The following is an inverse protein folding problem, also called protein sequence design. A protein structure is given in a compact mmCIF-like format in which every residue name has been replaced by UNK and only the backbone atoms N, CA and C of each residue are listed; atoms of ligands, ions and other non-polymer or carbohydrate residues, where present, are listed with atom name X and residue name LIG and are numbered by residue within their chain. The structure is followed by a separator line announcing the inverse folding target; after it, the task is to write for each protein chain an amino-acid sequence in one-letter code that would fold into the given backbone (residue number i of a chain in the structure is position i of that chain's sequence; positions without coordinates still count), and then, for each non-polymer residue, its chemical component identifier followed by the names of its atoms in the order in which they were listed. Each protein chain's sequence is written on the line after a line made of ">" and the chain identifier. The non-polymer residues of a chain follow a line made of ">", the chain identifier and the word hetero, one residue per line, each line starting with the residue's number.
data_IF_317201674752
#
_entry.id   IF_317201674752
#
_cell.length_a   1.000
_cell.length_b   1.000
_cell.length_c   1.000
_cell.angle_alpha   90.00
_cell.angle_beta   90.00
_cell.angle_gamma   90.00
#
_symmetry.space_group_name_H-M   'P 1'
#
loop_
_entity.id
_entity.type
_entity.pdbx_description
1 polymer ?
#
# COMPACT_ATOMS: atom_id res chain seq x y z
N UNK A 1 -12.95 -13.44 9.53
CA UNK A 1 -13.18 -11.50 8.80
C UNK A 1 -11.99 -11.03 9.83
N UNK A 2 -11.41 -11.21 10.44
CA UNK A 2 -10.08 -10.65 11.22
C UNK A 2 -9.06 -10.56 9.89
N UNK A 3 -8.15 -9.34 9.80
CA UNK A 3 -7.47 -9.04 8.88
C UNK A 3 -6.21 -9.24 9.76
N UNK A 4 -5.00 -10.49 9.42
CA UNK A 4 -3.86 -10.70 10.44
C UNK A 4 -2.38 -11.52 9.47
N UNK A 5 -1.43 -11.23 9.96
CA UNK A 5 -0.63 -11.55 8.65
C UNK A 5 -0.29 -13.42 8.90
N UNK A 6 -0.65 -13.82 7.62
CA UNK A 6 -0.29 -14.85 7.26
C UNK A 6 1.06 -15.78 7.46
N UNK A 7 0.42 -16.78 8.34
CA UNK A 7 2.04 -17.46 8.94
C UNK A 7 1.58 -19.03 8.63
N UNK A 8 3.06 -19.43 7.91
CA UNK A 8 3.24 -20.63 7.69
C UNK A 8 3.88 -21.65 7.93
N UNK A 9 3.64 -23.18 8.48
CA UNK A 9 4.40 -23.67 9.06
C UNK A 9 4.17 -25.16 8.40
N UNK A 10 5.67 -26.16 8.11
CA UNK A 10 5.10 -27.50 7.66
C UNK A 10 6.89 -27.72 6.58
N UNK A 11 6.39 -28.82 6.53
CA UNK A 11 7.89 -29.14 5.59
C UNK A 11 8.06 -28.64 4.28
N UNK A 12 7.21 -27.76 3.52
CA UNK A 12 7.42 -26.95 2.06
C UNK A 12 8.19 -25.56 2.67
N UNK A 13 7.83 -25.46 4.03
CA UNK A 13 9.07 -24.21 4.34
C UNK A 13 10.38 -23.81 4.24
N UNK A 14 10.74 -22.73 3.50
CA UNK A 14 12.06 -22.79 3.42
C UNK A 14 13.13 -22.95 4.16
N UNK A 15 14.39 -23.61 4.58
CA UNK A 15 15.14 -23.91 5.65
C UNK A 15 16.00 -22.15 6.16
N UNK A 16 16.68 -21.66 5.32
CA UNK A 16 16.84 -20.26 4.88
C UNK A 16 16.81 -19.16 3.63
N UNK A 17 17.20 -18.28 4.18
CA UNK A 17 17.79 -17.45 2.64
C UNK A 17 19.08 -17.37 2.50
N UNK A 18 19.58 -17.25 1.54
CA UNK A 18 20.72 -17.83 0.70
C UNK A 18 22.01 -16.69 1.65
N UNK A 19 22.73 -17.51 2.21
CA UNK A 19 23.77 -16.15 2.88
C UNK A 19 23.70 -14.96 3.37
N UNK A 20 22.04 -15.06 4.36
CA UNK A 20 21.33 -14.25 4.72
C UNK A 20 20.51 -14.50 5.79
N UNK A 21 21.56 -14.55 7.02
CA UNK A 21 21.05 -15.17 8.10
C UNK A 21 19.79 -14.12 8.86
N UNK A 22 20.16 -12.65 8.66
CA UNK A 22 19.75 -11.77 9.42
C UNK A 22 18.02 -11.92 8.87
N UNK A 23 17.99 -11.52 7.24
CA UNK A 23 16.55 -11.91 6.59
C UNK A 23 16.43 -13.10 7.28
N UNK A 24 16.42 -13.88 7.16
CA UNK A 24 16.09 -15.54 7.66
C UNK A 24 15.34 -15.30 9.00
N UNK A 25 16.15 -14.97 10.29
CA UNK A 25 15.89 -14.36 11.25
C UNK A 25 14.61 -13.51 11.45
N UNK A 26 14.10 -12.67 10.81
CA UNK A 26 13.39 -11.78 10.66
C UNK A 26 11.54 -12.41 10.21
N UNK A 27 12.13 -13.83 9.56
CA UNK A 27 10.80 -14.06 9.18
C UNK A 27 10.82 -15.59 9.62
N UNK A 28 11.50 -16.21 9.91
CA UNK A 28 11.55 -17.59 10.31
C UNK A 28 11.81 -17.54 12.11
N UNK A 29 10.33 -17.88 12.66
CA UNK A 29 10.54 -17.67 13.84
C UNK A 29 9.56 -19.13 14.45
N UNK A 30 10.62 -20.24 15.64
CA UNK A 30 10.20 -21.33 16.07
C UNK A 30 9.13 -22.07 15.34
N UNK A 31 9.73 -22.36 13.80
CA UNK A 31 9.18 -22.49 12.80
C UNK A 31 8.28 -22.69 11.72
N UNK A 32 7.64 -21.06 12.12
CA UNK A 32 6.34 -20.48 11.18
C UNK A 32 7.09 -19.14 10.60
N UNK A 33 7.11 -19.47 9.34
CA UNK A 33 7.39 -18.69 8.25
C UNK A 33 6.45 -17.39 8.23
N UNK A 34 6.90 -16.18 9.02
CA UNK A 34 5.75 -14.62 8.89
C UNK A 34 5.99 -14.48 7.41
N UNK A 35 5.17 -14.53 6.30
CA UNK A 35 5.05 -14.71 5.00
C UNK A 35 5.18 -12.72 4.24
N UNK A 36 4.82 -11.73 5.62
CA UNK A 36 4.59 -10.32 5.25
C UNK A 36 3.42 -9.79 4.67
N UNK A 37 2.21 -11.29 4.31
CA UNK A 37 1.29 -10.81 3.69
C UNK A 37 0.21 -10.81 4.71
N UNK A 38 -0.77 -10.01 4.59
CA UNK A 38 -1.87 -9.46 5.39
C UNK A 38 -2.91 -10.68 4.95
N UNK A 39 -3.63 -11.39 5.20
CA UNK A 39 -4.65 -11.86 4.74
C UNK A 39 -6.00 -11.80 6.17
N UNK A 40 -7.20 -12.44 4.99
CA UNK A 40 -8.27 -12.57 5.90
C UNK A 40 -9.02 -14.11 5.99
N UNK A 41 -9.57 -14.56 6.68
CA UNK A 41 -10.32 -15.73 6.45
C UNK A 41 -11.76 -15.65 6.79
N UNK A 42 -12.57 -16.12 5.77
CA UNK A 42 -14.05 -16.10 5.52
C UNK A 42 -14.53 -17.12 6.80
N UNK A 43 -16.18 -17.41 6.49
CA UNK A 43 -16.38 -18.21 7.60
C UNK A 43 -16.43 -19.90 6.69
N UNK A 44 -16.12 -19.98 5.21
CA UNK A 44 -15.93 -21.22 5.18
C UNK A 44 -14.45 -21.64 4.80
N UNK A 45 -13.75 -20.73 5.38
CA UNK A 45 -12.17 -21.40 5.66
C UNK A 45 -11.36 -21.09 4.49
N UNK A 46 -11.85 -20.37 3.94
CA UNK A 46 -11.35 -19.29 2.69
C UNK A 46 -9.98 -18.51 3.08
N UNK A 47 -8.91 -18.39 2.78
CA UNK A 47 -7.85 -16.66 2.93
C UNK A 47 -7.45 -16.05 1.92
N UNK A 48 -7.99 -15.19 1.98
CA UNK A 48 -7.92 -13.82 1.05
C UNK A 48 -6.80 -13.23 1.53
N UNK A 49 -5.83 -12.71 0.56
CA UNK A 49 -4.81 -12.17 0.46
C UNK A 49 -5.54 -10.18 0.47
N UNK A 50 -5.04 -9.52 1.09
CA UNK A 50 -5.20 -8.33 1.43
C UNK A 50 -4.25 -6.74 0.89
N UNK A 51 -3.39 -7.28 1.50
CA UNK A 51 -2.17 -6.26 1.20
C UNK A 51 -0.95 -6.61 1.35
N UNK A 52 0.47 -6.37 1.26
CA UNK A 52 1.69 -6.79 1.94
C UNK A 52 1.66 -5.81 3.62
N UNK A 53 1.87 -6.56 4.52
CA UNK A 53 2.43 -5.94 5.84
C UNK A 53 2.93 -4.45 5.47
N UNK A 54 3.91 -4.47 4.90
CA UNK A 54 4.98 -3.13 4.98
C UNK A 54 4.34 -2.03 3.96
N UNK A 55 3.48 -2.54 3.40
CA UNK A 55 2.45 -1.03 2.41
C UNK A 55 1.33 -1.10 3.22
N UNK A 56 0.70 -0.97 4.63
CA UNK A 56 -0.02 -1.18 5.07
C UNK A 56 0.28 0.53 5.74
N UNK A 57 -1.20 1.04 5.67
CA UNK A 57 -0.84 2.60 5.87
C UNK A 57 -1.47 2.55 7.34
N UNK A 58 -0.55 2.94 8.27
CA UNK A 58 -1.52 3.48 9.63
C UNK A 58 -1.91 5.02 10.14
N UNK A 59 -3.05 5.35 10.12
CA UNK A 59 -3.55 6.75 9.98
C UNK A 59 -4.26 6.79 11.16
N UNK A 60 -4.04 7.70 12.09
CA UNK A 60 -5.04 7.98 13.31
C UNK A 60 -5.19 6.85 14.06
N UNK A 61 -4.50 5.70 13.96
CA UNK A 61 -4.65 4.35 14.35
C UNK A 61 -5.29 3.11 13.97
N UNK A 62 -6.12 3.55 12.61
CA UNK A 62 -6.83 2.79 11.63
C UNK A 62 -6.14 2.43 10.34
N UNK A 63 -6.08 0.78 10.31
CA UNK A 63 -5.40 -0.05 9.29
C UNK A 63 -6.07 0.13 8.15
N UNK A 64 -5.12 1.01 7.08
CA UNK A 64 -6.16 1.08 5.63
C UNK A 64 -4.61 0.42 4.69
N UNK A 65 -5.44 -0.52 3.64
CA UNK A 65 -4.45 -1.77 3.53
C UNK A 65 -5.65 -0.70 1.63
N UNK A 66 -3.68 -0.70 0.89
CA UNK A 66 -3.23 0.88 -0.32
C UNK A 66 -4.44 -0.67 -1.38
N UNK A 67 -3.85 -1.84 -1.74
CA UNK A 67 -4.68 -2.34 -2.95
C UNK A 67 -6.18 -2.49 -2.88
N UNK A 68 -7.20 -1.81 -1.71
CA UNK A 68 -8.32 -1.69 -1.98
C UNK A 68 -8.79 -0.18 -2.49
N UNK A 69 -7.80 0.36 -2.42
CA UNK A 69 -7.85 1.70 -2.63
C UNK A 69 -7.63 1.65 -4.16
N UNK A 70 -6.84 1.33 -4.73
CA UNK A 70 -5.92 0.88 -5.85
C UNK A 70 -6.82 0.68 -6.83
N UNK A 71 -7.54 -0.65 -6.33
CA UNK A 71 -8.34 -1.73 -7.08
C UNK A 71 -10.13 -0.58 -6.94
N UNK A 72 -10.32 -0.09 -6.63
CA UNK A 72 -11.48 1.02 -6.41
C UNK A 72 -11.02 2.07 -7.26
N UNK A 73 -9.65 2.32 -7.20
CA UNK A 73 -9.13 3.65 -8.44
C UNK A 73 -8.85 3.41 -10.05
N UNK A 74 -8.51 2.19 -9.88
CA UNK A 74 -8.69 1.26 -11.45
C UNK A 74 -9.86 1.01 -12.10
N UNK A 75 -11.36 1.49 -10.85
CA UNK A 75 -12.24 1.24 -11.70
C UNK A 75 -12.74 2.79 -12.98
N UNK A 76 -11.74 4.21 -12.86
CA UNK A 76 -11.71 4.61 -13.44
C UNK A 76 -11.08 4.92 -14.60
N UNK A 77 -12.26 5.40 -15.25
CA UNK A 77 -11.47 5.10 -16.94
C UNK A 77 -10.22 5.89 -17.58
N UNK A 78 -10.18 7.06 -16.74
CA UNK A 78 -9.14 7.54 -17.36
C UNK A 78 -7.74 7.44 -16.45
N UNK A 79 -8.01 6.24 -15.75
CA UNK A 79 -6.97 5.85 -15.30
C UNK A 79 -5.90 4.77 -15.82
N UNK A 80 -4.85 4.87 -16.04
CA UNK A 80 -3.79 3.87 -16.34
C UNK A 80 -3.32 3.46 -15.45
N UNK A 81 -3.04 3.42 -14.30
CA UNK A 81 -2.55 2.76 -13.29
C UNK A 81 -2.36 3.47 -11.79
N UNK A 82 -2.59 2.95 -10.72
CA UNK A 82 -2.57 3.69 -9.60
C UNK A 82 -1.77 2.79 -8.41
N UNK A 83 -0.74 3.77 -7.99
CA UNK A 83 -0.26 3.32 -6.53
C UNK A 83 -0.12 4.43 -4.69
N UNK A 84 -1.28 3.54 -4.38
CA UNK A 84 -1.18 4.01 -2.87
C UNK A 84 -0.17 4.03 -1.98
N UNK A 85 0.37 4.99 -1.51
CA UNK A 85 1.32 4.87 -0.19
C UNK A 85 1.12 5.59 0.98
N UNK A 86 2.02 5.24 2.14
CA UNK A 86 1.88 5.64 2.94
C UNK A 86 2.70 7.34 2.84
N UNK A 87 2.01 8.32 3.63
CA UNK A 87 3.39 10.04 3.76
C UNK A 87 2.96 9.87 5.09
N UNK A 88 4.20 10.56 5.58
CA UNK A 88 4.62 10.83 7.13
C UNK A 88 3.50 12.28 7.10
N UNK A 89 2.52 12.25 8.14
CA UNK A 89 1.79 13.03 8.88
C UNK A 89 1.83 13.20 10.19
N UNK A 90 1.89 14.42 10.60
CA UNK A 90 2.60 14.83 12.25
C UNK A 90 1.44 14.62 13.10
N UNK A 91 0.48 14.69 12.91
CA UNK A 91 -0.89 14.29 13.77
C UNK A 91 -1.56 12.67 13.53
N UNK A 92 -1.50 12.31 12.20
CA UNK A 92 -1.76 10.98 12.13
C UNK A 92 -0.72 9.64 12.29
N UNK A 93 0.14 9.75 12.06
CA UNK A 93 1.53 9.19 11.80
C UNK A 93 1.32 9.24 10.31
N UNK A 94 0.89 8.46 9.30
CA UNK A 94 0.92 8.54 8.30
C UNK A 94 -0.74 8.88 7.31
N UNK A 95 -0.75 9.33 6.17
CA UNK A 95 -1.83 9.31 5.71
C UNK A 95 -1.77 9.13 3.97
N UNK A 96 -2.79 8.62 3.62
CA UNK A 96 -2.96 7.93 2.36
C UNK A 96 -2.41 8.81 1.06
N UNK A 97 -1.39 8.61 0.00
CA UNK A 97 -1.24 9.68 -1.06
C UNK A 97 -1.48 8.45 -2.05
N UNK A 98 -2.29 8.96 -3.16
CA UNK A 98 -2.72 8.11 -4.50
C UNK A 98 -1.90 9.01 -5.63
N UNK A 99 -0.79 7.98 -5.74
CA UNK A 99 -0.18 8.55 -7.21
C UNK A 99 -0.82 7.95 -8.71
N UNK A 100 -1.15 8.71 -9.24
CA UNK A 100 -1.77 8.34 -10.58
C UNK A 100 -1.20 8.39 -11.82
N UNK A 101 -1.16 7.49 -12.63
CA UNK A 101 -0.83 7.58 -13.92
C UNK A 101 -1.96 7.78 -14.77
N UNK A 102 -2.42 8.91 -15.61
CA UNK A 102 -3.67 8.59 -16.58
C UNK A 102 -3.15 7.76 -17.66
N UNK A 103 -4.54 7.60 -18.11
CA UNK A 103 -4.01 6.91 -19.84
C UNK A 103 -3.63 8.22 -20.80
N UNK A 104 -3.48 7.98 -21.72
CA UNK A 104 -2.55 8.60 -22.73
C UNK A 104 -3.43 9.82 -23.19
N UNK A 105 -4.05 10.98 -23.49
CA UNK A 105 -4.57 12.03 -23.46
C UNK A 105 -5.50 12.41 -22.89
N UNK A 106 -5.85 10.91 -21.88
CA UNK A 106 -6.96 11.62 -20.45
C UNK A 106 -6.46 12.70 -19.80
N UNK A 107 -7.41 13.53 -19.40
CA UNK A 107 -7.48 15.08 -18.63
C UNK A 107 -8.38 14.73 -17.31
N UNK A 108 -7.94 14.62 -16.24
CA UNK A 108 -8.14 14.65 -14.99
C UNK A 108 -7.37 15.41 -13.62
N UNK A 109 -8.34 15.90 -12.40
CA UNK A 109 -7.44 16.84 -11.83
C UNK A 109 -7.22 16.55 -10.57
N UNK A 110 -6.98 17.01 -9.58
CA UNK A 110 -7.50 16.22 -8.08
C UNK A 110 -8.81 16.36 -7.58
N UNK A 111 -9.56 17.55 -7.80
CA UNK A 111 -11.25 17.59 -7.37
C UNK A 111 -11.79 16.19 -8.17
N UNK A 112 -11.40 16.14 -9.12
CA UNK A 112 -12.41 15.30 -10.37
C UNK A 112 -11.81 13.63 -9.12
N UNK A 113 -10.62 13.35 -9.24
CA UNK A 113 -10.50 12.25 -8.43
C UNK A 113 -11.68 12.39 -6.80
N UNK A 114 -10.83 13.15 -6.15
CA UNK A 114 -12.01 13.35 -4.91
C UNK A 114 -12.89 13.10 -4.84
N UNK A 115 -13.83 13.84 -6.00
CA UNK A 115 -15.33 13.31 -5.60
C UNK A 115 -15.48 11.98 -6.11
N UNK A 116 -14.61 11.36 -7.39
CA UNK A 116 -15.02 9.68 -7.21
C UNK A 116 -14.74 9.16 -6.06
N UNK A 117 -13.73 9.53 -5.21
CA UNK A 117 -13.41 8.76 -4.13
C UNK A 117 -14.58 9.35 -3.07
N UNK A 118 -15.31 10.05 -3.28
CA UNK A 118 -16.80 9.97 -2.28
C UNK A 118 -17.57 8.62 -1.77
N UNK A 119 -17.55 7.59 -2.99
CA UNK A 119 -17.88 6.39 -2.50
C UNK A 119 -17.01 5.38 -1.56
N UNK A 120 -16.15 5.72 -1.64
CA UNK A 120 -14.92 5.16 -0.51
C UNK A 120 -15.55 5.85 0.97
N UNK A 121 -15.25 4.67 2.00
CA UNK A 121 -15.35 5.08 3.73
C UNK A 121 -14.28 6.06 3.83
N UNK A 122 -14.91 7.22 4.58
CA UNK A 122 -14.07 8.85 4.64
C UNK A 122 -12.37 8.10 5.59
N UNK A 123 -12.27 7.53 6.04
CA UNK A 123 -11.20 7.34 6.50
C UNK A 123 -10.09 6.46 5.13
N UNK A 124 -10.57 5.76 4.49
CA UNK A 124 -9.90 5.19 3.25
C UNK A 124 -9.69 6.47 2.06
N UNK A 125 -10.36 7.72 1.95
CA UNK A 125 -9.97 8.57 0.73
C UNK A 125 -8.62 8.90 0.99
N UNK A 126 -7.98 9.14 -0.12
CA UNK A 126 -6.52 9.64 -0.30
C UNK A 126 -6.84 10.90 0.39
N UNK A 127 -5.63 11.47 1.31
CA UNK A 127 -5.85 12.67 1.45
C UNK A 127 -4.74 13.78 0.58
N UNK A 128 -3.89 13.08 -0.09
CA UNK A 128 -3.05 13.67 -1.57
C UNK A 128 -3.12 12.87 -3.12
N UNK A 129 -3.43 13.84 -3.87
CA UNK A 129 -3.19 12.77 -5.02
C UNK A 129 -2.03 13.36 -5.35
N UNK A 130 -1.79 12.98 -6.35
CA UNK A 130 -0.41 12.90 -7.45
C UNK A 130 -0.41 12.11 -8.36
N UNK A 131 -0.03 13.54 -9.68
CA UNK A 131 -0.18 12.77 -10.57
C UNK A 131 1.12 12.88 -11.40
N UNK A 132 1.69 11.43 -11.49
CA UNK A 132 3.00 11.02 -12.23
C UNK A 132 3.24 9.65 -12.57
N UNK A 133 3.98 9.33 -13.66
CA UNK A 133 4.67 8.11 -14.10
C UNK A 133 4.88 6.77 -12.39
N UNK A 134 4.15 5.42 -12.66
CA UNK A 134 4.51 4.93 -12.11
C UNK A 134 5.88 4.04 -12.11
N UNK A 135 6.54 3.93 -11.24
CA UNK A 135 7.91 3.31 -11.55
C UNK A 135 7.49 1.93 -11.49
N UNK A 136 8.54 1.23 -12.14
CA UNK A 136 7.93 -0.37 -11.72
C UNK A 136 9.39 -0.80 -12.60
N UNK A 137 9.99 -2.29 -11.43
CA UNK A 137 11.27 -2.88 -11.74
C UNK A 137 10.91 -3.81 -12.96
N UNK A 138 12.28 -4.49 -12.99
CA UNK A 138 12.22 -5.51 -14.24
C UNK A 138 10.91 -6.34 -14.71
N UNK A 139 10.61 -6.92 -13.40
CA UNK A 139 9.60 -7.86 -13.32
C UNK A 139 8.59 -7.09 -13.30
N UNK A 140 7.93 -6.20 -13.65
CA UNK A 140 6.89 -4.99 -13.67
C UNK A 140 6.02 -4.92 -12.75
N UNK A 141 6.53 -5.05 -11.60
CA UNK A 141 6.55 -4.82 -9.96
C UNK A 141 6.20 -3.42 -10.43
N UNK A 142 5.02 -2.93 -9.68
CA UNK A 142 5.13 -1.31 -9.20
C UNK A 142 6.10 -1.45 -7.53
N UNK A 143 7.16 -0.21 -7.71
CA UNK A 143 8.71 0.38 -7.00
C UNK A 143 7.79 1.20 -5.75
N UNK A 144 6.64 0.53 -5.15
CA UNK A 144 6.24 1.79 -3.56
C UNK A 144 7.33 2.46 -2.86
N UNK A 145 8.34 1.54 -2.49
CA UNK A 145 9.46 2.17 -1.69
C UNK A 145 9.91 3.74 -2.38
N UNK A 146 10.30 3.44 -3.78
CA UNK A 146 10.64 4.47 -4.52
C UNK A 146 9.66 5.50 -4.66
N UNK A 147 8.36 5.36 -4.47
CA UNK A 147 7.26 6.39 -4.39
C UNK A 147 7.26 7.15 -2.95
N UNK A 148 7.94 6.33 -1.81
CA UNK A 148 7.69 6.88 -0.39
C UNK A 148 8.80 7.72 -0.47
N UNK A 149 10.27 7.23 -0.75
CA UNK A 149 11.15 8.12 -0.32
C UNK A 149 11.05 9.12 -1.47
N UNK A 150 10.93 9.65 -2.64
CA UNK A 150 10.17 10.79 -3.35
C UNK A 150 9.38 11.30 -2.62
N UNK A 151 7.84 11.36 -2.64
CA UNK A 151 7.12 11.95 -2.14
C UNK A 151 6.69 12.13 -0.72
N UNK A 152 7.21 11.04 0.02
CA UNK A 152 7.18 11.49 1.58
C UNK A 152 8.13 12.62 1.89
N UNK A 153 9.48 12.85 1.89
CA UNK A 153 10.38 14.06 1.62
C UNK A 153 9.69 15.43 1.06
N UNK A 154 9.37 15.51 0.04
CA UNK A 154 8.49 16.70 -0.36
C UNK A 154 7.51 17.30 0.20
N UNK A 155 6.15 15.91 0.52
CA UNK A 155 5.08 16.20 2.05
C UNK A 155 5.49 16.37 3.19
N UNK A 156 6.90 16.51 3.64
CA UNK A 156 7.10 16.87 4.66
C UNK A 156 7.70 18.42 4.87
N UNK A 157 8.24 18.98 3.86
CA UNK A 157 9.14 20.12 3.40
C UNK A 157 7.52 21.06 3.08
N UNK A 158 6.57 20.58 2.67
CA UNK A 158 5.31 21.08 2.13
C UNK A 158 4.27 21.30 3.73
N UNK A 159 4.58 20.39 4.93
CA UNK A 159 3.95 20.64 6.08
C UNK A 159 4.91 21.71 6.85
N UNK A 160 6.10 21.32 6.47
CA UNK A 160 6.85 22.85 7.80
C UNK A 160 6.58 23.93 7.02
N UNK A 161 6.32 23.94 5.79
CA UNK A 161 5.88 25.46 5.00
C UNK A 161 4.45 26.14 5.85
N UNK A 162 3.79 25.42 5.75
CA UNK A 162 2.07 25.55 6.52
C UNK A 162 2.08 25.88 8.04
N UNK A 163 3.13 25.87 8.68
CA UNK A 163 3.15 26.08 10.58
C UNK A 163 3.75 27.17 10.36
#
# INVERSE_FOLDING_TARGET
>A
GEVGELCVKGPGVMTCYYNNPEATAEVLKDGWLYTGDMAMQDADGFYFLVDRKKDVVVSGGENIYPVQIEDFLRTNDKIKDVAVIGLPDKRLGEICGAVIELKPGAVCDEAEINDFCLALPRYKRPRKIIFAEIPRNATGKIEKPVLRKRYGAEHLVAQQNRS
#
